data_IF_916028596564
#
_entry.id   IF_916028596564
#
_cell.length_a   1.000
_cell.length_b   1.000
_cell.length_c   1.000
_cell.angle_alpha   90.00
_cell.angle_beta   90.00
_cell.angle_gamma   90.00
#
_symmetry.space_group_name_H-M   'P 1'
#
loop_
_entity.id
_entity.type
_entity.pdbx_description
1 polymer ?
#
# COMPACT_ATOMS: atom_id res chain seq x y z
N UNK A 1 -8.31 -17.11 69.33
CA UNK A 1 -7.22 -16.32 68.39
C UNK A 1 -7.20 -16.77 66.62
N UNK A 2 -7.15 -15.74 66.12
CA UNK A 2 -8.34 -15.79 64.47
C UNK A 2 -7.10 -16.54 63.79
N UNK A 3 -7.78 -17.18 62.31
CA UNK A 3 -7.70 -18.07 61.45
C UNK A 3 -7.23 -16.99 60.17
N UNK A 4 -5.42 -16.96 60.19
CA UNK A 4 -5.11 -16.31 59.15
C UNK A 4 -4.76 -17.05 57.74
N UNK A 5 -6.16 -17.24 57.04
CA UNK A 5 -6.07 -17.67 55.53
C UNK A 5 -5.46 -16.49 54.63
N UNK A 6 -4.07 -17.17 54.12
CA UNK A 6 -3.26 -16.79 52.98
C UNK A 6 -4.25 -16.68 52.01
N UNK A 7 -5.13 -15.21 51.71
CA UNK A 7 -5.24 -15.47 50.14
C UNK A 7 -4.25 -15.89 48.85
N UNK A 8 -4.89 -16.43 47.93
CA UNK A 8 -3.82 -16.72 47.22
C UNK A 8 -3.99 -15.47 46.00
N UNK A 9 -2.62 -14.96 45.46
CA UNK A 9 -2.62 -14.05 45.49
C UNK A 9 -2.70 -14.24 43.31
N UNK A 10 -4.00 -14.11 42.80
CA UNK A 10 -4.58 -14.07 41.88
C UNK A 10 -4.20 -13.32 40.36
N UNK A 11 -2.79 -13.59 39.75
CA UNK A 11 -2.19 -12.59 38.79
C UNK A 11 -3.61 -12.19 37.35
N UNK A 12 -3.55 -10.93 37.95
CA UNK A 12 -4.46 -10.24 36.53
C UNK A 12 -4.44 -10.61 35.55
N UNK A 13 -5.11 -11.24 34.95
CA UNK A 13 -5.46 -11.61 33.25
C UNK A 13 -5.55 -10.70 31.83
N UNK A 14 -4.13 -9.35 32.15
CA UNK A 14 -3.82 -8.18 31.55
C UNK A 14 -4.09 -8.62 30.20
N UNK A 15 -5.29 -9.19 29.78
CA UNK A 15 -5.45 -9.73 28.27
C UNK A 15 -6.53 -8.36 27.81
N UNK A 16 -5.80 -7.63 26.90
CA UNK A 16 -6.85 -6.22 26.53
C UNK A 16 -8.23 -7.15 26.57
N UNK A 17 -9.21 -6.67 27.26
CA UNK A 17 -10.51 -6.50 26.70
C UNK A 17 -11.01 -5.90 26.13
N UNK A 18 -10.76 -5.90 24.60
CA UNK A 18 -11.14 -4.86 24.09
C UNK A 18 -13.37 -5.03 23.75
N UNK A 19 -13.60 -3.42 23.99
CA UNK A 19 -14.88 -3.68 24.32
C UNK A 19 -15.43 -4.00 23.13
N UNK A 20 -16.70 -4.81 22.98
CA UNK A 20 -17.81 -5.52 22.03
C UNK A 20 -17.97 -4.68 20.52
N UNK A 21 -18.36 -3.39 21.23
CA UNK A 21 -18.14 -2.57 19.95
C UNK A 21 -17.39 -2.52 19.08
N UNK A 22 -15.77 -2.55 19.48
CA UNK A 22 -14.76 -2.54 18.78
C UNK A 22 -14.32 -3.69 17.99
N UNK A 23 -14.92 -4.47 18.08
CA UNK A 23 -15.23 -5.70 18.16
C UNK A 23 -16.56 -6.16 16.84
N UNK A 24 -17.13 -5.26 16.88
CA UNK A 24 -18.10 -5.46 15.49
C UNK A 24 -17.58 -4.09 14.40
N UNK A 25 -16.98 -3.25 15.13
CA UNK A 25 -16.47 -2.08 13.92
C UNK A 25 -15.17 -2.79 12.79
N UNK A 26 -14.49 -3.35 14.32
CA UNK A 26 -12.97 -4.31 12.92
C UNK A 26 -14.02 -5.27 11.87
N UNK A 27 -14.93 -5.83 12.71
CA UNK A 27 -15.61 -6.61 11.59
C UNK A 27 -16.70 -5.99 10.25
N UNK A 28 -16.99 -4.43 10.77
CA UNK A 28 -17.65 -4.15 9.26
C UNK A 28 -16.41 -3.47 8.28
N UNK A 29 -15.23 -2.95 8.92
CA UNK A 29 -14.08 -2.65 8.24
C UNK A 29 -13.66 -3.44 7.73
N UNK A 30 -13.71 -4.71 7.90
CA UNK A 30 -13.20 -5.75 7.54
C UNK A 30 -14.31 -6.50 6.42
N UNK A 31 -15.51 -6.59 6.75
CA UNK A 31 -16.28 -6.97 5.47
C UNK A 31 -16.32 -6.14 4.43
N UNK A 32 -16.72 -4.26 4.79
CA UNK A 32 -16.76 -3.86 3.77
C UNK A 32 -14.71 -3.56 2.76
N UNK A 33 -13.91 -3.90 3.70
CA UNK A 33 -12.43 -4.02 2.76
C UNK A 33 -12.77 -5.29 2.07
N UNK A 34 -13.11 -6.37 2.55
CA UNK A 34 -13.63 -7.83 1.68
C UNK A 34 -14.10 -7.27 0.45
N UNK A 35 -14.91 -6.45 0.08
CA UNK A 35 -15.78 -6.29 -0.88
C UNK A 35 -15.35 -5.29 -2.04
N UNK A 36 -14.81 -4.08 -1.02
CA UNK A 36 -15.04 -2.80 -1.78
C UNK A 36 -13.59 -2.73 -2.69
N UNK A 37 -12.76 -3.48 -2.27
CA UNK A 37 -11.31 -3.73 -2.66
C UNK A 37 -11.25 -3.87 -4.07
N UNK A 38 -11.66 -5.62 -3.88
CA UNK A 38 -11.75 -6.21 -5.30
C UNK A 38 -12.49 -6.04 -6.24
N UNK A 39 -13.89 -4.78 -5.87
CA UNK A 39 -14.25 -3.91 -6.76
C UNK A 39 -13.37 -2.93 -7.46
N UNK A 40 -12.94 -2.74 -6.88
CA UNK A 40 -12.03 -1.54 -7.04
C UNK A 40 -11.01 -1.61 -8.04
N UNK A 41 -10.25 -3.27 -7.36
CA UNK A 41 -8.94 -3.82 -8.00
C UNK A 41 -9.71 -4.22 -9.91
N UNK A 42 -10.89 -4.81 -9.80
CA UNK A 42 -11.66 -5.65 -11.05
C UNK A 42 -12.08 -4.20 -11.96
N UNK A 43 -12.74 -3.17 -11.04
CA UNK A 43 -12.81 -1.66 -11.99
C UNK A 43 -11.83 -1.71 -12.72
N UNK A 44 -10.33 -1.36 -12.04
CA UNK A 44 -9.04 -1.02 -12.20
C UNK A 44 -8.24 -2.02 -13.27
N UNK A 45 -8.98 -3.67 -13.79
CA UNK A 45 -8.72 -4.47 -14.74
C UNK A 45 -8.85 -4.27 -15.94
N UNK A 46 -10.67 -4.02 -15.40
CA UNK A 46 -11.43 -3.83 -16.93
C UNK A 46 -11.01 -2.18 -17.15
N UNK A 47 -11.20 -1.20 -16.73
CA UNK A 47 -10.75 0.38 -16.86
C UNK A 47 -9.31 0.01 -17.48
N UNK A 48 -8.93 0.38 -18.68
CA UNK A 48 -7.50 0.95 -19.37
C UNK A 48 -7.12 2.33 -19.22
N UNK A 49 -6.68 2.85 -18.13
CA UNK A 49 -6.15 4.64 -18.04
C UNK A 49 -5.93 4.47 -18.77
N UNK A 50 -5.82 5.81 -19.90
CA UNK A 50 -5.75 6.38 -20.99
C UNK A 50 -3.78 6.62 -21.18
N UNK A 51 -3.61 5.87 -21.83
CA UNK A 51 -1.50 6.17 -22.40
C UNK A 51 -1.31 7.33 -22.81
N UNK A 52 -1.80 7.62 -23.49
CA UNK A 52 -1.31 9.24 -24.39
C UNK A 52 -0.76 10.38 -23.01
N UNK A 53 0.14 10.69 -23.93
CA UNK A 53 1.21 12.14 -23.26
C UNK A 53 0.24 13.08 -22.72
N UNK A 54 -0.95 13.56 -23.63
CA UNK A 54 -1.50 14.46 -22.65
C UNK A 54 -2.32 14.43 -21.83
N UNK A 55 -2.66 12.92 -21.32
CA UNK A 55 -3.48 12.61 -20.00
C UNK A 55 -2.76 12.58 -18.86
N UNK A 56 -2.21 13.53 -18.37
CA UNK A 56 -1.37 13.52 -17.21
C UNK A 56 -2.24 13.42 -16.16
N UNK A 57 -2.80 12.67 -15.24
CA UNK A 57 -3.48 12.06 -13.65
C UNK A 57 -3.38 12.47 -12.84
N UNK A 58 -1.64 12.97 -12.81
CA UNK A 58 -0.55 13.18 -11.87
C UNK A 58 -0.49 14.89 -11.72
N UNK A 59 -1.39 15.63 -10.88
CA UNK A 59 -1.27 17.23 -10.60
C UNK A 59 0.23 17.37 -10.38
N UNK A 60 1.22 16.79 -9.71
CA UNK A 60 2.53 16.95 -9.50
C UNK A 60 3.46 17.16 -11.25
N UNK A 61 3.12 15.90 -11.80
CA UNK A 61 3.69 15.94 -13.29
C UNK A 61 3.33 16.78 -13.66
N UNK A 62 1.97 17.38 -13.95
CA UNK A 62 1.38 18.01 -14.62
C UNK A 62 2.05 19.72 -14.38
N UNK A 63 2.46 19.95 -12.52
CA UNK A 63 2.57 21.44 -12.00
C UNK A 63 4.27 21.26 -12.66
N UNK A 64 5.22 20.43 -12.16
CA UNK A 64 6.63 20.83 -12.52
C UNK A 64 7.40 19.98 -13.71
N UNK A 65 6.63 18.75 -14.33
CA UNK A 65 6.85 18.09 -15.35
C UNK A 65 7.64 17.09 -14.64
N UNK A 66 8.07 16.58 -13.76
CA UNK A 66 8.94 15.87 -13.14
C UNK A 66 8.08 14.41 -12.37
N UNK A 67 8.48 13.39 -12.87
CA UNK A 67 7.86 12.31 -11.97
C UNK A 67 8.11 11.97 -10.88
N UNK A 68 6.60 11.98 -9.95
CA UNK A 68 6.63 11.48 -8.32
C UNK A 68 7.30 10.27 -8.61
N UNK A 69 7.48 9.68 -7.07
CA UNK A 69 7.17 8.24 -6.68
C UNK A 69 6.61 7.13 -6.91
N UNK A 70 4.88 8.14 -6.83
CA UNK A 70 3.48 7.30 -7.68
C UNK A 70 3.35 7.42 -8.49
N UNK A 71 3.94 7.50 -9.84
CA UNK A 71 3.64 8.23 -11.08
C UNK A 71 4.02 7.23 -11.98
N UNK A 72 2.26 6.97 -12.65
CA UNK A 72 2.50 5.30 -13.25
C UNK A 72 2.15 4.01 -12.18
N UNK A 73 1.48 4.44 -10.98
CA UNK A 73 0.93 3.13 -10.06
C UNK A 73 -0.04 2.65 -10.10
N UNK A 74 -1.12 3.58 -11.09
CA UNK A 74 -2.84 3.36 -11.71
C UNK A 74 -2.35 2.37 -12.46
N UNK A 75 -1.45 2.78 -13.40
CA UNK A 75 -1.28 2.36 -14.63
C UNK A 75 -0.45 1.11 -14.61
N UNK A 76 0.64 0.72 -13.91
CA UNK A 76 0.99 -0.14 -13.11
C UNK A 76 0.35 -1.54 -12.81
N UNK A 77 -0.54 -0.90 -11.95
CA UNK A 77 -1.50 -1.79 -10.96
C UNK A 77 -2.68 -2.54 -12.13
N UNK A 78 -3.24 -1.63 -13.14
CA UNK A 78 -3.85 -1.85 -14.23
C UNK A 78 -3.13 -2.95 -14.90
N UNK A 79 -1.99 -2.92 -15.27
CA UNK A 79 -0.92 -3.99 -16.27
C UNK A 79 -0.60 -4.98 -15.43
N UNK A 80 -0.58 -4.96 -14.26
CA UNK A 80 -0.54 -6.29 -13.03
C UNK A 80 -1.50 -7.03 -13.13
N UNK A 81 -3.09 -6.47 -12.85
CA UNK A 81 -3.96 -7.08 -13.06
C UNK A 81 -4.61 -7.88 -14.31
N UNK A 82 -3.85 -7.07 -15.35
CA UNK A 82 -3.95 -7.58 -16.74
C UNK A 82 -3.46 -9.04 -17.12
N UNK A 83 -2.04 -9.06 -16.38
CA UNK A 83 -1.43 -10.05 -16.52
C UNK A 83 -0.03 -9.66 -17.39
N UNK A 84 0.27 -8.20 -17.30
CA UNK A 84 1.68 -8.00 -18.05
C UNK A 84 2.09 -7.63 -16.92
N UNK A 85 3.36 -8.30 -16.09
CA UNK A 85 4.07 -7.97 -15.29
C UNK A 85 5.34 -7.04 -15.82
N UNK A 86 5.48 -6.96 -17.19
CA UNK A 86 6.62 -6.47 -17.66
C UNK A 86 6.22 -4.83 -17.87
N UNK A 87 5.26 -4.78 -18.09
CA UNK A 87 4.21 -3.53 -18.39
C UNK A 87 4.03 -2.99 -17.47
N UNK A 88 3.83 -3.48 -16.16
CA UNK A 88 3.51 -3.18 -14.58
C UNK A 88 4.94 -2.59 -14.31
N UNK A 89 5.74 -3.47 -14.20
CA UNK A 89 7.53 -2.86 -13.78
C UNK A 89 7.78 -1.79 -14.82
N UNK A 90 7.52 -1.90 -15.90
CA UNK A 90 8.06 -0.54 -16.77
C UNK A 90 7.39 0.85 -15.91
N UNK A 91 5.83 0.59 -15.97
CA UNK A 91 5.10 1.61 -15.37
C UNK A 91 5.52 2.28 -14.04
N UNK A 92 5.08 1.21 -13.24
CA UNK A 92 6.01 1.16 -11.79
C UNK A 92 6.34 0.57 -11.16
N UNK A 93 8.13 0.26 -10.72
CA UNK A 93 8.41 -0.73 -10.20
C UNK A 93 7.39 -1.35 -8.74
N UNK A 94 6.88 0.07 -8.48
CA UNK A 94 6.44 -0.53 -6.82
C UNK A 94 5.16 -1.28 -7.36
N UNK A 95 4.31 -0.88 -8.30
CA UNK A 95 3.32 -1.37 -8.30
C UNK A 95 3.04 -3.16 -8.31
N UNK A 96 3.89 -3.73 -8.43
CA UNK A 96 3.43 -5.23 -8.23
C UNK A 96 3.66 -5.50 -6.48
N UNK A 97 4.64 -4.63 -5.82
CA UNK A 97 4.43 -4.39 -4.19
C UNK A 97 3.78 -3.99 -3.69
N UNK A 98 2.89 -3.06 -4.02
CA UNK A 98 1.56 -2.77 -3.95
C UNK A 98 0.46 -3.57 -3.82
N UNK A 99 0.28 -4.41 -5.00
CA UNK A 99 -0.93 -5.76 -5.34
C UNK A 99 -0.92 -6.80 -4.90
N UNK A 100 1.05 -7.20 -4.23
CA UNK A 100 1.56 -8.33 -3.66
C UNK A 100 0.55 -7.34 -1.90
N UNK A 101 0.74 -6.67 -0.91
CA UNK A 101 0.54 -6.25 -0.45
C UNK A 101 -1.22 -6.11 0.11
N UNK A 102 -2.27 -5.89 -1.28
CA UNK A 102 -3.60 -5.57 -1.23
C UNK A 102 -3.53 -6.93 -0.91
N UNK A 103 -3.41 -7.82 -1.71
CA UNK A 103 -3.10 -9.26 -1.32
C UNK A 103 -3.24 -10.22 -0.36
N UNK A 104 -2.43 -9.53 0.37
CA UNK A 104 -2.01 -10.22 1.65
C UNK A 104 -2.98 -9.43 2.59
N UNK A 105 -3.76 -8.39 2.47
CA UNK A 105 -4.86 -8.37 3.74
C UNK A 105 -6.15 -8.74 2.91
N UNK A 106 -6.47 -8.87 1.72
CA UNK A 106 -7.42 -9.09 1.24
C UNK A 106 -7.39 -10.71 2.05
N UNK A 107 -6.38 -11.49 1.77
CA UNK A 107 -6.41 -12.81 2.23
C UNK A 107 -6.73 -13.12 3.88
N UNK A 108 -5.73 -12.02 4.31
CA UNK A 108 -6.11 -11.48 6.28
C UNK A 108 -7.76 -11.20 6.54
N UNK A 109 -8.34 -11.09 5.31
CA UNK A 109 -9.04 -10.41 6.17
C UNK A 109 -10.73 -11.31 5.46
N UNK A 110 -10.56 -11.93 4.70
CA UNK A 110 -10.89 -13.08 3.78
C UNK A 110 -11.01 -14.38 5.23
N UNK A 111 -9.48 -14.58 5.26
CA UNK A 111 -9.33 -15.62 6.53
C UNK A 111 -10.08 -15.49 8.11
N UNK A 112 -10.07 -14.45 8.14
CA UNK A 112 -10.83 -13.75 9.33
C UNK A 112 -12.61 -13.87 9.47
N UNK A 113 -13.16 -14.32 8.08
CA UNK A 113 -14.56 -14.36 7.70
C UNK A 113 -14.63 -16.40 7.94
N UNK A 114 -13.79 -17.08 7.08
CA UNK A 114 -13.86 -18.18 7.06
C UNK A 114 -13.33 -18.95 8.42
N UNK A 115 -13.32 -18.52 9.38
CA UNK A 115 -11.97 -18.95 10.49
C UNK A 115 -10.65 -19.80 10.16
N UNK A 116 -10.20 -19.29 9.60
CA UNK A 116 -8.91 -20.21 9.16
C UNK A 116 -7.61 -19.13 10.05
N UNK A 117 -7.83 -19.67 11.50
CA UNK A 117 -7.16 -19.39 12.64
C UNK A 117 -5.70 -19.40 12.30
N UNK A 118 -5.13 -20.22 11.43
CA UNK A 118 -4.12 -20.56 11.64
C UNK A 118 -3.33 -20.06 10.40
N UNK A 119 -3.60 -19.31 9.41
CA UNK A 119 -3.41 -18.19 8.15
C UNK A 119 -3.14 -17.20 8.71
N UNK A 120 -4.57 -16.49 9.58
CA UNK A 120 -4.47 -15.39 10.34
C UNK A 120 -2.89 -15.20 10.92
N UNK A 121 -3.04 -16.13 11.46
CA UNK A 121 -1.95 -16.21 12.52
C UNK A 121 -0.27 -15.96 12.37
N UNK A 122 -0.12 -16.18 10.82
CA UNK A 122 1.36 -15.99 9.50
C UNK A 122 1.22 -15.18 9.25
N UNK A 123 0.10 -14.46 9.14
CA UNK A 123 -0.25 -13.19 8.06
C UNK A 123 0.17 -12.16 9.21
N UNK A 124 -0.35 -12.36 10.52
CA UNK A 124 -0.83 -11.35 11.79
C UNK A 124 1.08 -11.19 12.29
N UNK A 125 2.21 -12.61 11.99
CA UNK A 125 3.45 -12.33 12.16
C UNK A 125 4.15 -11.66 11.50
N UNK A 126 3.75 -11.80 9.86
CA UNK A 126 4.18 -10.60 8.65
C UNK A 126 3.77 -9.13 9.03
N UNK A 127 2.91 -9.19 9.21
CA UNK A 127 2.16 -7.91 9.14
C UNK A 127 3.20 -7.38 10.41
N UNK A 128 2.94 -7.44 11.15
CA UNK A 128 3.58 -7.20 12.68
C UNK A 128 5.29 -6.79 12.52
N UNK A 129 5.35 -7.79 12.12
CA UNK A 129 7.17 -7.44 11.35
C UNK A 129 7.48 -6.27 10.40
N UNK A 130 6.60 -6.43 9.40
CA UNK A 130 6.74 -4.86 8.30
C UNK A 130 6.24 -3.68 9.24
N UNK A 131 5.48 -3.96 10.55
CA UNK A 131 4.43 -2.48 11.50
C UNK A 131 5.71 -2.43 12.09
N UNK A 132 6.94 -2.61 12.31
CA UNK A 132 8.25 -2.28 12.72
C UNK A 132 8.53 -0.58 12.62
N UNK A 133 8.99 0.13 13.17
CA UNK A 133 9.38 1.30 12.87
C UNK A 133 10.78 1.54 11.96
N UNK A 134 11.63 0.43 12.13
CA UNK A 134 13.05 0.15 11.63
C UNK A 134 12.18 -0.13 10.08
N UNK A 135 11.29 -1.27 9.81
CA UNK A 135 11.08 -1.66 8.57
C UNK A 135 10.63 -0.54 7.85
N UNK A 136 9.64 0.44 8.16
CA UNK A 136 9.22 1.48 7.68
C UNK A 136 10.65 2.54 6.98
N UNK A 137 11.39 2.56 8.03
CA UNK A 137 12.08 3.70 7.47
C UNK A 137 13.33 3.06 6.58
N UNK A 138 13.89 1.56 6.79
CA UNK A 138 14.05 1.01 5.54
C UNK A 138 13.44 0.52 4.14
N UNK A 139 12.20 0.89 4.42
CA UNK A 139 11.04 1.15 3.13
C UNK A 139 11.18 1.97 2.56
N UNK A 140 11.34 3.54 3.21
CA UNK A 140 11.34 4.84 3.07
C UNK A 140 12.35 5.15 2.50
N UNK A 141 13.93 4.61 3.06
CA UNK A 141 14.95 5.39 2.49
C UNK A 141 15.10 4.46 0.81
N UNK A 142 14.95 3.05 1.25
CA UNK A 142 14.90 2.19 -0.44
C UNK A 142 14.23 2.77 -1.57
N UNK A 143 12.58 3.50 -1.36
CA UNK A 143 12.07 3.96 -1.99
C UNK A 143 12.82 5.35 -2.63
N UNK A 144 13.02 6.23 -1.64
CA UNK A 144 13.77 7.52 -2.09
C UNK A 144 15.47 7.53 -2.71
N UNK A 145 16.14 6.56 -1.98
CA UNK A 145 17.21 6.38 -3.14
C UNK A 145 16.97 5.49 -4.70
N UNK A 146 15.83 5.28 -5.10
CA UNK A 146 15.29 4.67 -5.68
C UNK A 146 14.71 5.79 -6.73
N UNK A 147 13.86 6.24 -6.14
CA UNK A 147 13.35 7.96 -6.52
C UNK A 147 14.32 8.95 -6.96
N UNK A 148 15.42 9.39 -6.35
CA UNK A 148 17.14 10.04 -6.35
C UNK A 148 17.68 9.34 -7.80
N UNK A 149 17.90 8.42 -7.62
CA UNK A 149 18.23 7.14 -9.20
C UNK A 149 17.76 7.30 -10.44
N UNK A 150 16.05 7.30 -10.00
CA UNK A 150 15.60 7.27 -11.20
C UNK A 150 14.90 8.59 -11.82
N UNK A 151 14.95 9.68 -11.11
CA UNK A 151 15.35 11.32 -11.46
C UNK A 151 16.41 11.79 -11.94
N UNK A 152 17.63 10.86 -11.43
CA UNK A 152 18.95 11.41 -12.03
C UNK A 152 19.27 10.70 -13.56
N UNK A 153 18.90 9.73 -13.65
CA UNK A 153 18.52 8.90 -14.91
C UNK A 153 17.56 10.20 -15.87
N UNK A 154 16.26 10.17 -15.52
CA UNK A 154 15.93 11.29 -16.18
C UNK A 154 16.21 12.25 -16.34
N UNK A 155 17.00 13.43 -15.58
CA UNK A 155 17.49 14.38 -15.63
C UNK A 155 18.35 14.39 -17.00
N UNK A 156 19.31 13.32 -16.72
CA UNK A 156 20.59 12.78 -17.44
C UNK A 156 20.07 12.99 -18.68
N UNK A 157 19.41 12.03 -19.31
CA UNK A 157 18.92 12.00 -20.53
C UNK A 157 18.12 12.68 -21.37
N UNK A 158 17.26 13.40 -20.46
CA UNK A 158 15.94 14.23 -21.33
C UNK A 158 15.63 15.42 -20.53
N UNK A 159 16.39 15.83 -19.61
CA UNK A 159 16.27 17.00 -18.76
C UNK A 159 15.68 18.15 -19.29
N UNK A 160 15.85 18.71 -20.29
CA UNK A 160 15.24 19.95 -21.35
C UNK A 160 14.36 19.57 -21.72
N UNK A 161 13.81 18.27 -22.14
CA UNK A 161 12.34 18.12 -22.73
C UNK A 161 11.41 18.03 -21.86
N UNK A 162 11.54 17.45 -20.62
CA UNK A 162 10.54 17.05 -19.41
C UNK A 162 10.55 18.70 -18.52
N UNK A 163 11.58 19.28 -18.78
CA UNK A 163 11.12 20.54 -18.08
C UNK A 163 10.30 21.67 -18.99
N UNK A 164 10.36 21.55 -20.32
CA UNK A 164 8.87 21.91 -21.22
C UNK A 164 7.74 21.13 -21.12
N UNK A 165 7.48 20.36 -20.37
CA UNK A 165 5.90 19.91 -20.19
C UNK A 165 5.42 20.19 -18.84
N UNK A 166 6.35 21.25 -18.23
CA UNK A 166 5.41 21.13 -16.31
C UNK A 166 4.74 22.76 -17.12
N UNK A 167 3.91 22.82 -15.92
CA UNK A 167 2.46 24.20 -16.35
C UNK A 167 4.03 25.29 -16.14
N UNK A 168 4.49 25.21 -14.96
CA UNK A 168 5.52 26.50 -14.22
C UNK A 168 6.36 27.01 -15.16
N UNK A 169 7.34 26.06 -15.81
CA UNK A 169 8.03 26.29 -17.24
C UNK A 169 7.78 26.72 -17.99
N UNK A 170 6.53 26.49 -18.60
CA UNK A 170 5.86 26.63 -20.14
C UNK A 170 5.79 28.48 -19.99
N UNK A 171 5.63 29.05 -18.96
CA UNK A 171 5.24 30.82 -18.61
C UNK A 171 7.06 31.78 -18.50
N UNK A 172 7.64 31.09 -17.90
CA UNK A 172 9.09 31.22 -17.89
C UNK A 172 10.05 31.63 -19.16
N UNK A 173 9.54 30.49 -20.00
CA UNK A 173 10.57 30.53 -21.16
C UNK A 173 9.88 29.90 -22.29
#
# INVERSE_FOLDING_TARGET
MSNETRHPYHPLDGRPRFPAARRRQDRCLSLMGTLALPLLLIALAIWTPPSEPGFIICGFRHLTGLPCPGCGMTRGISAFLKGDWRLAVHFNPFAPIVCFIFIVWWVRSLSALMGWRQVMRSLDQWIDWCRRPNVGWACWGVIMAFWVFRLWVTLDNDGLTIMRQGWLFRWFF
#
